data_IF_976051379193
#
_entry.id   IF_976051379193
#
_cell.length_a   1.000
_cell.length_b   1.000
_cell.length_c   1.000
_cell.angle_alpha   90.00
_cell.angle_beta   90.00
_cell.angle_gamma   90.00
#
_symmetry.space_group_name_H-M   'P 1'
#
loop_
_entity.id
_entity.type
_entity.pdbx_description
1 polymer ?
#
# COMPACT_ATOMS: atom_id res chain seq x y z
N UNK A 1 -5.28 -30.86 17.27
CA UNK A 1 -3.97 -30.05 16.99
C UNK A 1 -3.79 -28.71 16.54
N UNK A 2 -3.31 -27.92 17.45
CA UNK A 2 -3.29 -26.29 16.72
C UNK A 2 -2.02 -26.59 15.91
N UNK A 3 -2.68 -26.10 14.89
CA UNK A 3 -1.46 -25.61 13.59
C UNK A 3 -1.05 -24.57 14.71
N UNK A 4 0.48 -24.06 14.15
CA UNK A 4 1.33 -23.29 14.41
C UNK A 4 2.29 -23.16 13.52
N UNK A 5 2.70 -21.59 13.07
CA UNK A 5 3.65 -21.40 11.92
C UNK A 5 4.69 -20.59 12.26
N UNK A 6 6.06 -20.27 12.48
CA UNK A 6 6.55 -19.26 12.82
C UNK A 6 7.54 -18.83 11.59
N UNK A 7 7.59 -17.69 11.11
CA UNK A 7 8.58 -17.19 10.15
C UNK A 7 9.66 -16.07 10.69
N UNK A 8 10.70 -16.21 11.12
CA UNK A 8 11.65 -14.96 11.39
C UNK A 8 12.16 -14.56 9.38
N UNK A 9 12.42 -13.12 9.93
CA UNK A 9 12.47 -12.06 8.56
C UNK A 9 13.75 -11.28 9.36
N UNK A 10 14.42 -10.69 8.25
CA UNK A 10 15.23 -9.55 8.71
C UNK A 10 14.97 -8.47 7.43
N UNK A 11 14.82 -7.59 8.25
CA UNK A 11 14.80 -5.97 6.79
C UNK A 11 15.55 -5.32 6.68
N UNK A 12 16.54 -5.66 5.17
CA UNK A 12 17.03 -4.82 5.20
C UNK A 12 17.93 -3.56 5.57
N UNK A 13 19.03 -3.25 5.45
CA UNK A 13 19.72 -1.71 5.58
C UNK A 13 18.83 -0.71 5.17
N UNK A 14 18.17 -0.72 4.12
CA UNK A 14 17.22 0.06 3.72
C UNK A 14 15.73 -0.73 3.54
N UNK A 15 14.91 -0.22 4.25
CA UNK A 15 13.73 -0.68 4.49
C UNK A 15 12.57 0.39 3.94
N UNK A 16 13.37 1.58 3.45
CA UNK A 16 12.61 2.20 2.75
C UNK A 16 11.70 1.89 1.13
N UNK A 17 12.45 1.59 0.11
CA UNK A 17 12.52 0.75 -0.74
C UNK A 17 11.17 -0.24 -0.32
N UNK A 18 11.63 -1.29 0.72
CA UNK A 18 10.91 -2.01 0.37
C UNK A 18 9.20 -1.82 0.64
N UNK A 19 9.12 -1.11 2.19
CA UNK A 19 8.10 -0.70 2.24
C UNK A 19 7.20 0.22 1.67
N UNK A 20 7.83 1.43 0.70
CA UNK A 20 7.08 1.83 -0.78
C UNK A 20 6.22 1.18 -1.60
N UNK A 21 7.36 0.11 -1.98
CA UNK A 21 6.59 -0.92 -2.76
C UNK A 21 5.51 -1.71 -2.20
N UNK A 22 5.27 -2.44 -0.91
CA UNK A 22 4.82 -2.59 0.12
C UNK A 22 2.90 -1.91 -0.07
N UNK A 23 3.24 -0.12 0.37
CA UNK A 23 2.16 0.28 0.21
C UNK A 23 1.48 1.11 -1.04
N UNK A 24 2.47 0.80 -2.25
CA UNK A 24 2.07 0.25 -3.98
C UNK A 24 1.33 -0.55 -4.15
N UNK A 25 1.45 -1.87 -3.38
CA UNK A 25 1.22 -2.91 -4.04
C UNK A 25 -1.00 -3.16 -3.07
N UNK A 26 -0.68 -2.80 -1.73
CA UNK A 26 -1.26 -2.53 -1.08
C UNK A 26 -2.77 -1.67 -1.51
N UNK A 27 -2.14 -0.31 -1.80
CA UNK A 27 -3.07 0.60 -2.59
C UNK A 27 -3.97 -0.36 -4.04
N UNK A 28 -3.69 -0.99 -4.07
CA UNK A 28 -3.80 -1.82 -5.53
C UNK A 28 -4.22 -3.34 -5.49
N UNK A 29 -4.61 -3.61 -3.65
CA UNK A 29 -5.12 -4.81 -3.65
C UNK A 29 -6.93 -4.87 -4.17
N UNK A 30 -7.95 -4.07 -4.20
CA UNK A 30 -9.14 -4.27 -5.19
C UNK A 30 -8.86 -4.63 -6.47
N UNK A 31 -7.54 -4.23 -7.05
CA UNK A 31 -7.63 -4.79 -8.72
C UNK A 31 -7.19 -5.95 -8.96
N UNK A 32 -6.84 -6.38 -7.75
CA UNK A 32 -6.18 -7.97 -7.62
C UNK A 32 -6.77 -8.60 -7.25
N UNK A 33 -7.94 -8.28 -6.50
CA UNK A 33 -9.22 -9.05 -5.91
C UNK A 33 -10.25 -9.16 -7.37
N UNK A 34 -10.23 -8.51 -8.18
CA UNK A 34 -10.79 -8.53 -9.39
C UNK A 34 -10.38 -9.10 -10.67
N UNK A 35 -8.91 -9.58 -10.09
CA UNK A 35 -8.59 -10.54 -11.21
C UNK A 35 -7.60 -9.94 -12.15
N UNK A 36 -7.34 -8.27 -11.61
CA UNK A 36 -6.29 -7.53 -12.64
C UNK A 36 -4.74 -8.23 -12.59
N UNK A 37 -4.35 -7.55 -13.58
CA UNK A 37 -2.86 -7.71 -13.43
C UNK A 37 -2.41 -6.01 -12.69
N UNK A 38 -1.40 -6.35 -11.43
CA UNK A 38 -0.77 -5.18 -11.12
C UNK A 38 0.32 -5.14 -11.69
N UNK A 39 1.13 -4.26 -11.79
CA UNK A 39 2.54 -3.67 -11.96
C UNK A 39 3.20 -3.55 -10.74
N UNK A 40 4.10 -4.25 -10.33
CA UNK A 40 4.96 -3.44 -8.87
C UNK A 40 5.46 -2.29 -9.36
N UNK A 41 4.99 -1.36 -8.11
CA UNK A 41 5.16 0.13 -8.65
C UNK A 41 5.54 0.69 -7.07
N UNK A 42 6.30 1.44 -6.81
CA UNK A 42 6.29 1.86 -5.80
C UNK A 42 5.35 3.14 -5.85
N UNK A 43 4.94 3.31 -4.57
CA UNK A 43 3.57 4.53 -3.95
C UNK A 43 4.46 5.37 -5.16
N UNK A 44 5.61 5.99 -4.50
CA UNK A 44 6.25 7.42 -4.57
C UNK A 44 5.92 7.81 -6.14
N UNK A 45 6.10 6.50 -7.21
CA UNK A 45 6.13 6.72 -8.29
C UNK A 45 4.58 7.04 -9.00
N UNK A 46 3.68 6.40 -7.88
CA UNK A 46 2.60 6.94 -8.28
C UNK A 46 1.93 8.00 -7.51
N UNK A 47 2.46 8.67 -6.98
CA UNK A 47 2.12 10.29 -5.95
C UNK A 47 2.94 11.25 -7.04
N UNK A 48 3.88 10.51 -7.35
CA UNK A 48 4.89 11.76 -8.17
C UNK A 48 4.37 11.79 -9.87
N UNK A 49 3.61 10.77 -10.54
CA UNK A 49 2.34 11.13 -11.22
C UNK A 49 1.22 11.65 -10.82
N UNK A 50 0.97 11.78 -10.06
CA UNK A 50 -0.21 12.65 -9.15
C UNK A 50 -0.13 14.29 -9.15
N UNK A 51 1.38 14.35 -8.51
CA UNK A 51 1.56 15.84 -8.61
C UNK A 51 2.36 16.26 -9.79
N UNK A 52 2.65 15.66 -10.97
CA UNK A 52 2.73 16.09 -12.28
C UNK A 52 1.01 16.67 -13.10
N UNK A 53 0.27 15.17 -12.71
CA UNK A 53 -0.35 15.49 -13.46
C UNK A 53 -1.45 17.30 -12.21
N UNK A 54 -1.61 17.52 -11.15
CA UNK A 54 -1.51 18.45 -10.26
C UNK A 54 -1.32 19.42 -11.27
N UNK A 55 0.03 19.65 -11.46
CA UNK A 55 0.93 20.80 -12.34
C UNK A 55 0.23 20.80 -13.90
N UNK A 56 0.04 19.77 -14.39
CA UNK A 56 -0.48 20.46 -15.49
C UNK A 56 -1.84 20.80 -15.27
N UNK A 57 -2.46 20.25 -14.73
CA UNK A 57 -3.84 21.20 -14.35
C UNK A 57 -3.91 22.16 -13.50
N UNK A 58 -3.20 22.57 -13.18
CA UNK A 58 -2.74 24.10 -12.62
C UNK A 58 -2.46 24.68 -13.74
N UNK A 59 -1.46 24.34 -14.26
CA UNK A 59 -1.12 25.11 -15.30
C UNK A 59 -2.14 25.45 -16.37
N UNK A 60 -3.09 24.43 -17.01
CA UNK A 60 -4.19 23.87 -17.95
C UNK A 60 -5.42 25.38 -17.12
N UNK A 61 -5.62 25.13 -15.70
CA UNK A 61 -6.41 26.30 -15.21
C UNK A 61 -6.06 27.58 -15.22
N UNK A 62 -5.02 27.98 -15.04
CA UNK A 62 -4.60 29.65 -15.54
C UNK A 62 -4.75 29.70 -16.65
N UNK A 63 -4.04 28.78 -18.18
CA UNK A 63 -4.48 29.04 -19.37
C UNK A 63 -5.82 29.57 -20.02
N UNK A 64 -6.41 28.57 -19.38
CA UNK A 64 -7.62 28.64 -19.56
C UNK A 64 -8.20 30.22 -18.93
N UNK A 65 -7.92 30.66 -17.43
CA UNK A 65 -8.22 31.83 -16.99
C UNK A 65 -8.49 33.01 -18.25
N UNK A 66 -7.00 33.03 -18.58
CA UNK A 66 -6.44 34.42 -19.39
C UNK A 66 -7.21 34.17 -20.92
N UNK A 67 -7.95 32.97 -21.29
CA UNK A 67 -8.52 33.00 -22.30
C UNK A 67 -10.12 32.90 -22.16
N UNK A 68 -10.61 32.73 -21.04
CA UNK A 68 -11.55 33.42 -20.55
C UNK A 68 -11.85 34.81 -20.24
N UNK A 69 -10.81 35.21 -19.87
CA UNK A 69 -11.01 36.98 -19.80
C UNK A 69 -10.95 37.54 -21.26
N UNK A 70 -9.97 37.06 -21.69
CA UNK A 70 -9.89 37.18 -23.59
C UNK A 70 -11.33 37.08 -24.23
N UNK A 71 -11.86 35.67 -23.71
CA UNK A 71 -13.32 35.36 -25.11
C UNK A 71 -14.22 34.75 -24.50
N UNK A 72 -14.80 35.85 -23.23
CA UNK A 72 -15.90 36.23 -22.66
C UNK A 72 -17.37 35.33 -22.38
N UNK A 73 -17.65 34.15 -23.15
CA UNK A 73 -18.45 33.24 -23.14
C UNK A 73 -18.30 31.82 -22.67
N UNK A 74 -17.63 31.07 -24.07
CA UNK A 74 -17.82 29.69 -24.09
C UNK A 74 -16.87 28.63 -23.21
N UNK A 75 -16.10 30.00 -22.91
CA UNK A 75 -14.82 28.85 -21.94
C UNK A 75 -14.96 28.51 -20.78
N UNK A 76 -15.87 29.42 -20.24
CA UNK A 76 -16.15 29.37 -18.65
C UNK A 76 -16.48 27.88 -18.26
N UNK A 77 -17.24 26.97 -18.82
CA UNK A 77 -17.20 25.71 -18.65
C UNK A 77 -15.64 24.46 -18.44
N UNK A 78 -15.16 24.93 -19.63
CA UNK A 78 -13.89 24.08 -19.21
C UNK A 78 -12.99 24.14 -18.26
N UNK A 79 -13.08 25.99 -18.45
CA UNK A 79 -12.21 26.71 -16.64
C UNK A 79 -13.00 25.72 -15.29
N UNK A 80 -14.17 26.08 -15.50
CA UNK A 80 -14.53 25.24 -14.17
C UNK A 80 -14.24 23.71 -13.81
N UNK A 81 -14.44 23.06 -15.22
CA UNK A 81 -13.64 21.34 -15.61
C UNK A 81 -12.60 21.32 -14.73
N UNK A 82 -11.33 21.92 -15.35
CA UNK A 82 -9.72 21.83 -14.82
C UNK A 82 -10.03 22.34 -13.66
N UNK A 83 -10.53 23.41 -13.35
CA UNK A 83 -10.56 23.81 -11.50
C UNK A 83 -10.64 22.60 -10.35
N UNK A 84 -12.07 21.88 -10.99
CA UNK A 84 -12.60 20.73 -10.39
C UNK A 84 -11.67 20.01 -10.38
N UNK A 85 -11.41 19.43 -11.52
CA UNK A 85 -9.77 17.95 -11.80
C UNK A 85 -8.99 18.36 -10.95
N UNK A 86 -8.62 19.76 -10.57
CA UNK A 86 -7.02 20.12 -10.26
C UNK A 86 -7.50 19.83 -8.84
N UNK A 87 -8.94 20.54 -8.48
CA UNK A 87 -8.79 20.22 -7.15
C UNK A 87 -8.63 18.79 -6.17
N UNK A 88 -9.46 17.98 -7.27
CA UNK A 88 -9.64 16.60 -6.96
C UNK A 88 -8.67 15.65 -6.99
N UNK A 89 -7.46 16.28 -8.08
CA UNK A 89 -6.20 15.45 -8.02
C UNK A 89 -5.12 15.99 -6.99
N UNK A 90 -5.67 17.57 -6.67
CA UNK A 90 -4.80 17.53 -5.60
C UNK A 90 -5.07 17.19 -3.95
N UNK A 91 -6.34 17.02 -3.98
CA UNK A 91 -6.87 16.69 -2.27
C UNK A 91 -6.62 14.75 -2.54
N UNK A 92 -7.04 14.19 -3.52
CA UNK A 92 -6.26 12.33 -3.48
C UNK A 92 -4.58 12.72 -3.28
N UNK A 93 -3.90 13.35 -4.14
CA UNK A 93 -2.35 13.60 -3.67
C UNK A 93 -1.79 13.59 -2.31
N UNK A 94 -2.72 14.92 -1.62
CA UNK A 94 -2.61 15.02 -0.28
C UNK A 94 -2.62 13.40 0.63
N UNK A 95 -4.05 13.73 0.32
CA UNK A 95 -4.47 12.39 1.37
C UNK A 95 -3.27 11.12 1.16
N UNK A 96 -3.01 10.82 0.10
CA UNK A 96 -1.93 9.70 -0.51
C UNK A 96 -0.87 9.94 0.11
N UNK A 97 -0.57 11.44 0.01
CA UNK A 97 0.94 11.85 0.99
C UNK A 97 1.04 11.86 2.56
N UNK A 98 -0.31 12.47 2.85
CA UNK A 98 -0.40 12.43 4.27
C UNK A 98 -0.23 10.93 5.06
N UNK A 99 -0.93 9.92 4.29
CA UNK A 99 -1.34 8.62 4.98
C UNK A 99 -0.14 7.98 4.79
N UNK A 100 0.72 7.81 3.49
CA UNK A 100 2.51 7.28 3.17
C UNK A 100 3.18 7.85 4.79
N UNK A 101 2.97 9.31 4.73
CA UNK A 101 3.74 10.17 6.26
C UNK A 101 3.55 9.19 6.97
N UNK A 102 2.50 9.02 7.89
CA UNK A 102 1.94 8.49 8.92
C UNK A 102 1.98 7.12 9.06
N UNK A 103 1.38 6.37 8.08
CA UNK A 103 1.72 4.53 7.94
C UNK A 103 3.48 4.94 8.32
N UNK A 104 4.48 5.35 7.15
CA UNK A 104 5.81 5.44 7.57
C UNK A 104 6.59 5.50 8.75
N UNK A 105 6.13 6.81 9.46
CA UNK A 105 6.30 6.72 10.72
C UNK A 105 6.22 5.98 11.80
N UNK A 106 4.47 5.17 11.20
CA UNK A 106 3.87 3.75 12.21
C UNK A 106 5.25 2.74 12.27
N UNK A 107 5.34 2.61 10.85
CA UNK A 107 6.51 1.46 10.56
C UNK A 107 7.99 1.54 11.40
N UNK A 108 8.58 2.89 10.88
CA UNK A 108 9.66 2.85 11.73
C UNK A 108 9.34 2.92 13.77
N UNK A 109 8.47 2.90 13.88
CA UNK A 109 8.31 3.58 15.31
C UNK A 109 8.07 2.04 15.89
N UNK A 110 7.65 1.04 15.24
CA UNK A 110 7.36 -0.23 15.50
C UNK A 110 8.18 -1.51 14.76
N UNK A 111 8.68 -1.38 14.02
CA UNK A 111 9.56 -2.21 13.39
C UNK A 111 10.98 -1.87 13.57
N UNK A 112 11.95 -3.14 14.03
CA UNK A 112 13.43 -3.12 14.20
C UNK A 112 13.07 -4.42 13.04
N UNK A 113 15.12 -4.20 12.51
CA UNK A 113 15.19 -4.94 11.47
C UNK A 113 14.83 -6.27 11.89
N UNK A 114 14.74 -6.96 13.05
CA UNK A 114 14.43 -8.32 13.30
C UNK A 114 13.28 -8.19 13.62
N UNK A 115 12.36 -9.12 13.03
CA UNK A 115 11.12 -9.88 13.19
C UNK A 115 10.56 -11.42 13.20
N UNK A 116 9.86 -11.69 13.96
CA UNK A 116 8.76 -12.84 14.03
C UNK A 116 7.69 -12.20 13.42
N UNK A 117 7.06 -13.53 12.37
CA UNK A 117 5.74 -13.56 12.30
C UNK A 117 5.17 -14.86 12.86
N UNK A 118 4.01 -15.06 13.89
CA UNK A 118 3.44 -16.04 14.00
C UNK A 118 2.26 -16.59 13.53
N UNK A 119 1.92 -17.57 13.31
CA UNK A 119 0.39 -17.92 12.92
C UNK A 119 -0.52 -18.86 13.55
N UNK A 120 -1.21 -18.63 13.81
CA UNK A 120 -1.92 -19.52 15.02
C UNK A 120 -3.32 -19.41 14.73
N UNK A 121 -4.06 -20.24 14.99
CA UNK A 121 -5.88 -19.99 14.99
C UNK A 121 -6.59 -18.60 15.70
N UNK A 122 -5.62 -18.24 16.59
CA UNK A 122 -6.19 -16.71 16.68
C UNK A 122 -6.27 -15.59 15.31
N UNK A 123 -5.30 -15.44 14.85
CA UNK A 123 -4.51 -14.73 13.82
C UNK A 123 -3.33 -14.98 13.60
N UNK A 124 -2.72 -13.79 13.05
CA UNK A 124 -1.37 -13.56 13.15
C UNK A 124 -0.92 -12.63 14.05
N UNK A 125 0.38 -12.86 14.53
CA UNK A 125 1.22 -12.44 15.37
C UNK A 125 2.33 -11.53 15.08
N UNK A 126 2.51 -10.86 15.45
CA UNK A 126 4.31 -10.10 14.88
C UNK A 126 4.27 -9.52 16.07
N UNK A 127 6.30 -9.97 16.24
CA UNK A 127 7.04 -9.84 17.66
C UNK A 127 7.52 -8.90 17.10
N UNK A 128 8.11 -7.97 17.48
CA UNK A 128 9.05 -6.75 16.91
C UNK A 128 10.31 -7.15 18.15
N UNK A 129 11.44 -6.63 17.95
CA UNK A 129 12.67 -6.36 19.61
C UNK A 129 12.60 -5.15 19.96
N UNK A 130 11.58 -4.53 20.27
CA UNK A 130 10.71 -3.50 20.61
C UNK A 130 9.74 -3.89 22.06
N UNK A 131 9.49 -4.62 22.05
CA UNK A 131 8.28 -5.75 23.01
C UNK A 131 7.04 -4.85 22.50
N UNK A 132 6.62 -4.60 21.08
CA UNK A 132 5.45 -3.97 20.61
C UNK A 132 4.97 -5.34 19.88
N UNK A 133 4.10 -6.24 20.75
CA UNK A 133 3.22 -7.30 20.13
C UNK A 133 2.00 -6.75 19.56
N UNK A 134 2.37 -6.82 18.31
CA UNK A 134 0.49 -6.92 17.45
C UNK A 134 -0.10 -7.69 17.05
N UNK A 135 -1.25 -8.29 17.13
CA UNK A 135 -2.40 -9.52 16.64
C UNK A 135 -3.15 -8.73 15.93
N UNK A 136 -3.60 -9.76 14.94
CA UNK A 136 -4.25 -9.36 13.93
C UNK A 136 -5.30 -10.66 13.57
N UNK A 137 -6.60 -10.46 13.60
CA UNK A 137 -7.41 -11.82 14.09
C UNK A 137 -8.21 -12.03 12.49
N UNK A 138 -8.35 -13.13 12.41
CA UNK A 138 -8.55 -13.52 11.07
C UNK A 138 -9.78 -12.92 10.30
N UNK A 139 -10.38 -12.39 11.15
CA UNK A 139 -11.29 -11.66 10.49
C UNK A 139 -10.85 -9.99 9.89
N UNK A 140 -10.03 -9.88 10.60
CA UNK A 140 -9.43 -8.55 10.35
C UNK A 140 -8.74 -8.82 8.97
N UNK A 141 -7.87 -9.78 8.71
CA UNK A 141 -7.60 -10.01 7.87
C UNK A 141 -7.76 -10.05 6.18
N UNK A 142 -7.11 -9.39 5.03
CA UNK A 142 -7.85 -9.11 4.33
C UNK A 142 -7.41 -9.74 3.02
N UNK A 143 -5.88 -9.82 2.81
CA UNK A 143 -5.32 -10.80 1.91
C UNK A 143 -3.68 -10.71 1.89
N UNK A 144 -3.13 -11.78 1.43
CA UNK A 144 -1.65 -11.83 1.19
C UNK A 144 -1.14 -11.46 -0.53
N UNK A 145 -0.60 -10.48 -0.35
CA UNK A 145 0.49 -9.87 -1.48
C UNK A 145 1.81 -10.74 -1.86
N UNK A 146 2.01 -11.43 -2.66
CA UNK A 146 3.79 -11.91 -2.80
C UNK A 146 4.18 -11.25 -4.05
N UNK A 147 4.92 -10.19 -4.34
CA UNK A 147 5.80 -10.03 -4.92
C UNK A 147 7.61 -10.60 -4.93
N UNK A 148 8.42 -10.47 -6.05
CA UNK A 148 9.65 -10.97 -5.96
C UNK A 148 10.33 -10.11 -4.88
N UNK A 149 10.20 -8.85 -4.11
CA UNK A 149 10.54 -8.04 -3.67
C UNK A 149 10.45 -8.37 -2.20
N UNK A 150 9.14 -8.43 -1.73
CA UNK A 150 8.08 -8.14 -0.70
C UNK A 150 6.86 -9.20 -0.40
N UNK A 151 6.44 -9.54 0.56
CA UNK A 151 5.09 -10.18 0.73
C UNK A 151 4.47 -9.35 1.52
N UNK A 152 3.24 -9.19 1.51
CA UNK A 152 2.55 -8.23 2.03
C UNK A 152 1.35 -8.70 2.53
N UNK A 153 1.42 -8.43 4.02
CA UNK A 153 0.05 -8.93 4.59
C UNK A 153 -0.89 -7.68 4.88
N UNK A 154 -1.92 -8.41 4.55
CA UNK A 154 -3.21 -6.92 4.19
C UNK A 154 -3.92 -7.16 5.25
N UNK A 155 -4.54 -6.59 5.98
CA UNK A 155 -5.77 -6.17 7.15
C UNK A 155 -6.67 -4.99 6.65
N UNK A 156 -7.78 -5.00 7.15
CA UNK A 156 -8.88 -4.11 7.25
C UNK A 156 -8.72 -2.93 8.16
N UNK A 157 -7.59 -2.94 8.66
CA UNK A 157 -7.25 -1.99 9.04
C UNK A 157 -6.00 -1.64 8.83
N UNK A 158 -5.48 -0.11 9.01
CA UNK A 158 -4.49 0.42 8.03
C UNK A 158 -3.08 0.02 8.39
N UNK A 159 -2.57 -1.66 8.78
CA UNK A 159 -1.48 -2.20 9.21
C UNK A 159 -0.79 -3.35 8.09
N UNK A 160 0.79 -3.03 7.97
CA UNK A 160 1.02 -3.92 6.91
C UNK A 160 1.94 -4.76 7.64
N UNK A 161 1.59 -5.96 7.44
CA UNK A 161 3.21 -6.81 7.57
C UNK A 161 3.75 -6.96 6.21
N UNK A 162 5.24 -6.82 6.70
CA UNK A 162 5.84 -6.82 4.99
C UNK A 162 7.43 -7.78 5.51
N UNK A 163 6.85 -8.92 5.54
CA UNK A 163 8.33 -10.13 5.58
C UNK A 163 9.05 -9.37 3.69
N UNK A 164 10.53 -9.40 3.97
CA UNK A 164 11.07 -9.87 2.64
C UNK A 164 10.98 -10.79 1.88
N UNK A 165 11.13 -10.69 1.31
CA UNK A 165 10.90 -12.23 0.02
C UNK A 165 11.85 -13.27 0.23
N UNK A 166 11.66 -14.28 0.28
CA UNK A 166 12.94 -15.43 0.03
C UNK A 166 11.37 -16.63 -0.47
N UNK A 167 12.20 -17.61 -0.96
CA UNK A 167 11.47 -19.06 -1.35
C UNK A 167 11.27 -19.56 -0.09
N UNK A 168 12.03 -19.41 1.31
CA UNK A 168 11.35 -19.83 2.33
C UNK A 168 10.04 -19.15 3.11
N UNK A 169 10.36 -18.29 3.23
CA UNK A 169 9.08 -16.95 3.84
C UNK A 169 7.85 -17.14 2.72
N UNK A 170 7.98 -17.33 1.72
CA UNK A 170 6.57 -17.81 0.72
C UNK A 170 6.25 -18.48 1.03
N UNK A 171 7.41 -20.09 1.18
CA UNK A 171 6.86 -21.29 1.75
C UNK A 171 5.98 -21.01 2.85
N UNK A 172 6.63 -20.92 3.83
CA UNK A 172 5.89 -20.72 5.12
C UNK A 172 4.51 -19.94 5.15
N UNK A 173 4.51 -18.58 4.90
CA UNK A 173 3.19 -17.74 4.65
C UNK A 173 2.04 -18.73 3.82
N UNK A 174 2.65 -19.08 2.97
CA UNK A 174 1.52 -20.07 2.23
C UNK A 174 1.01 -21.48 2.29
N UNK A 175 1.83 -21.78 3.27
CA UNK A 175 1.37 -23.39 4.14
C UNK A 175 0.59 -22.80 5.10
N UNK A 176 1.00 -21.40 6.06
CA UNK A 176 0.13 -21.13 7.05
C UNK A 176 -1.28 -20.59 6.74
N UNK A 177 -1.32 -20.00 5.33
CA UNK A 177 -2.48 -19.57 5.18
C UNK A 177 -3.22 -20.70 4.62
N UNK A 178 -2.68 -21.63 3.60
CA UNK A 178 -3.61 -22.97 3.51
C UNK A 178 -4.54 -23.70 4.50
N UNK A 179 -3.68 -24.05 5.54
CA UNK A 179 -4.02 -23.95 7.04
C UNK A 179 -4.69 -23.61 7.33
N UNK A 180 -4.97 -22.77 7.80
CA UNK A 180 -5.99 -21.45 8.13
C UNK A 180 -7.17 -20.82 7.09
N UNK A 181 -7.09 -21.90 5.67
CA UNK A 181 -8.47 -21.39 4.83
C UNK A 181 -8.50 -20.26 4.32
N UNK A 182 -7.04 -19.92 3.66
CA UNK A 182 -6.88 -18.45 3.31
C UNK A 182 -6.76 -18.46 1.85
N UNK A 183 -6.66 -19.70 0.98
CA UNK A 183 -5.90 -20.17 -0.19
C UNK A 183 -5.92 -19.22 -0.99
N UNK A 184 -7.72 -18.69 -0.94
CA UNK A 184 -8.39 -17.56 -2.05
C UNK A 184 -7.70 -15.96 -1.80
N UNK A 185 -7.33 -15.90 -0.84
CA UNK A 185 -6.68 -14.49 -0.60
C UNK A 185 -5.53 -14.18 -0.68
N UNK A 186 -4.66 -15.43 -1.30
CA UNK A 186 -3.28 -15.17 -1.72
C UNK A 186 -3.23 -14.66 -3.46
N UNK A 187 -2.34 -13.57 -3.60
CA UNK A 187 -2.57 -13.11 -4.74
C UNK A 187 -0.66 -13.34 -5.06
N UNK A 188 -0.56 -13.82 -6.21
CA UNK A 188 1.12 -13.67 -6.62
C UNK A 188 1.40 -12.60 -8.04
N UNK A 189 2.50 -11.33 -8.06
CA UNK A 189 2.56 -10.34 -8.66
C UNK A 189 3.90 -10.18 -9.36
#
# INVERSE_FOLDING_TARGET
MSQFFELHYHLPEDPARLFDVAQGLAGRRSVLKRGGTVKVKPFTETCRRLLFQCIAFAVLTALAAVLVWALHAKLKVLFFLCLVMSLVTFWTYQAGRMGYRKSWTQFRKDNRPDGTVTFTASGIREWNASDHTEQFTWEQWDCCIISQEVIVLTFHQPMLVLPPYTQESESTVVQALNAFGKQDTIYKV
#
